data_IF_900471922751
#
_entry.id   IF_900471922751
#
_cell.length_a   1.000
_cell.length_b   1.000
_cell.length_c   1.000
_cell.angle_alpha   90.00
_cell.angle_beta   90.00
_cell.angle_gamma   90.00
#
_symmetry.space_group_name_H-M   'P 1'
#
loop_
_entity.id
_entity.type
_entity.pdbx_description
1 polymer ?
#
# COMPACT_ATOMS: atom_id res chain seq x y z
N UNK A 1 14.21 -5.38 36.67
CA UNK A 1 15.25 -4.21 36.13
C UNK A 1 16.56 -4.87 36.28
N UNK A 2 16.92 -5.18 34.98
CA UNK A 2 17.18 -4.66 33.73
C UNK A 2 17.48 -6.19 32.65
N UNK A 3 16.59 -5.96 31.82
CA UNK A 3 16.63 -5.08 30.57
C UNK A 3 17.57 -4.97 29.47
N UNK A 4 17.01 -6.80 29.47
CA UNK A 4 18.27 -7.47 28.01
C UNK A 4 17.17 -8.19 26.88
N UNK A 5 16.06 -8.09 27.56
CA UNK A 5 15.17 -9.12 26.59
C UNK A 5 13.62 -8.25 26.12
N UNK A 6 13.77 -7.14 25.84
CA UNK A 6 12.57 -6.07 25.40
C UNK A 6 12.84 -5.72 24.31
N UNK A 7 14.16 -5.43 23.81
CA UNK A 7 14.94 -4.90 22.40
C UNK A 7 15.19 -6.62 21.52
N UNK A 8 15.03 -7.50 22.20
CA UNK A 8 15.44 -8.49 20.78
C UNK A 8 14.18 -9.33 20.35
N UNK A 9 12.78 -8.88 20.64
CA UNK A 9 11.84 -9.12 20.32
C UNK A 9 11.56 -8.29 18.94
N UNK A 10 12.64 -7.16 18.76
CA UNK A 10 12.12 -6.32 17.49
C UNK A 10 12.03 -6.66 15.81
N UNK A 11 11.06 -7.07 15.73
CA UNK A 11 10.29 -6.75 14.01
C UNK A 11 10.96 -7.98 13.60
N UNK A 12 10.52 -8.81 13.45
CA UNK A 12 9.86 -9.65 12.73
C UNK A 12 8.53 -9.05 11.82
N UNK A 13 7.81 -8.32 12.57
CA UNK A 13 6.01 -7.78 12.58
C UNK A 13 6.57 -6.42 11.60
N UNK A 14 7.30 -6.19 11.44
CA UNK A 14 6.76 -4.53 10.91
C UNK A 14 7.56 -4.86 8.70
N UNK A 15 5.84 -4.75 8.53
CA UNK A 15 5.61 -5.43 6.92
C UNK A 15 4.23 -4.51 6.39
N UNK A 16 4.52 -4.08 5.54
CA UNK A 16 3.15 -4.11 4.67
C UNK A 16 2.69 -4.39 3.53
N UNK A 17 1.87 -4.64 3.73
CA UNK A 17 1.13 -5.56 2.54
C UNK A 17 0.04 -4.80 0.89
N UNK A 18 0.58 -5.05 0.33
CA UNK A 18 -0.23 -3.84 -1.27
C UNK A 18 -0.83 -5.19 -2.26
N UNK A 19 -1.81 -4.39 -2.64
CA UNK A 19 -3.01 -4.71 -3.31
C UNK A 19 -3.24 -4.33 -4.32
N UNK A 20 -3.23 -4.65 -5.99
CA UNK A 20 -3.54 -3.63 -6.64
C UNK A 20 -4.54 -4.68 -7.82
N UNK A 21 -5.75 -4.03 -7.88
CA UNK A 21 -6.52 -4.39 -8.43
C UNK A 21 -7.00 -3.40 -9.61
N UNK A 22 -6.08 -4.16 -11.24
CA UNK A 22 -6.75 -3.67 -12.42
C UNK A 22 -8.43 -3.89 -12.65
N UNK A 23 -8.55 -3.28 -13.70
CA UNK A 23 -9.83 -3.20 -14.43
C UNK A 23 -9.84 -4.58 -15.16
N UNK A 24 -10.39 -5.63 -14.64
CA UNK A 24 -10.38 -7.03 -15.69
C UNK A 24 -12.05 -8.01 -15.71
N UNK A 25 -12.49 -6.84 -16.07
CA UNK A 25 -14.54 -6.26 -16.50
C UNK A 25 -14.36 -7.92 -15.99
N UNK A 26 -15.11 -8.58 -17.07
CA UNK A 26 -15.74 -9.80 -16.96
C UNK A 26 -14.81 -11.04 -17.86
N UNK A 27 -13.30 -10.74 -17.99
CA UNK A 27 -12.53 -11.87 -19.27
C UNK A 27 -12.65 -12.95 -18.42
N UNK A 28 -12.65 -14.15 -19.05
CA UNK A 28 -11.47 -15.55 -18.74
C UNK A 28 -11.10 -15.61 -18.13
N UNK A 29 -10.38 -16.45 -17.40
CA UNK A 29 -9.30 -16.79 -16.50
C UNK A 29 -7.56 -16.47 -16.82
N UNK A 30 -7.82 -16.89 -18.26
CA UNK A 30 -6.14 -16.53 -19.10
C UNK A 30 -5.88 -15.60 -19.40
N UNK A 31 -7.38 -14.44 -20.03
CA UNK A 31 -7.27 -13.41 -19.90
C UNK A 31 -7.00 -12.88 -18.76
N UNK A 32 -7.34 -12.84 -17.76
CA UNK A 32 -7.35 -12.14 -16.22
C UNK A 32 -5.74 -12.64 -16.27
N UNK A 33 -5.26 -13.33 -16.36
CA UNK A 33 -3.76 -13.45 -15.84
C UNK A 33 -2.67 -13.13 -16.97
N UNK A 34 -3.23 -12.45 -18.29
CA UNK A 34 -2.65 -11.96 -19.55
C UNK A 34 -2.26 -10.75 -19.04
N UNK A 35 -3.50 -9.82 -18.60
CA UNK A 35 -3.64 -8.60 -18.30
C UNK A 35 -2.82 -8.32 -16.90
N UNK A 36 -3.10 -9.29 -15.94
CA UNK A 36 -1.60 -9.18 -14.68
C UNK A 36 -0.73 -8.89 -15.03
N UNK A 37 0.02 -10.03 -15.79
CA UNK A 37 1.36 -9.67 -16.08
C UNK A 37 1.60 -8.80 -17.48
N UNK A 38 0.83 -8.32 -17.85
CA UNK A 38 1.20 -6.93 -18.70
C UNK A 38 1.23 -5.71 -17.51
N UNK A 39 0.01 -5.96 -16.40
CA UNK A 39 -0.08 -4.38 -15.62
C UNK A 39 1.31 -4.69 -14.81
N UNK A 40 1.78 -5.86 -14.08
CA UNK A 40 2.99 -6.14 -13.64
C UNK A 40 4.04 -5.88 -13.79
N UNK A 41 4.47 -5.97 -15.17
CA UNK A 41 5.27 -5.00 -16.10
C UNK A 41 5.34 -3.73 -16.25
N UNK A 42 4.47 -2.77 -16.29
CA UNK A 42 4.14 -1.51 -16.23
C UNK A 42 4.67 -1.15 -14.74
N UNK A 43 4.45 -2.13 -13.76
CA UNK A 43 4.29 -1.61 -12.42
C UNK A 43 5.84 -1.31 -12.03
N UNK A 44 5.99 -2.45 -12.44
CA UNK A 44 8.02 -2.61 -12.39
C UNK A 44 8.64 -1.91 -12.84
N UNK A 45 7.99 -1.43 -14.55
CA UNK A 45 9.12 -0.41 -15.21
C UNK A 45 8.81 1.32 -13.87
N UNK A 46 7.78 1.64 -13.62
CA UNK A 46 7.42 2.43 -12.87
C UNK A 46 8.60 2.32 -11.64
N UNK A 47 7.99 1.77 -11.07
CA UNK A 47 9.35 1.39 -9.79
C UNK A 47 10.34 1.48 -9.66
N UNK A 48 10.95 1.09 -11.01
CA UNK A 48 12.88 0.87 -11.50
C UNK A 48 12.99 2.38 -11.11
N UNK A 49 12.11 3.09 -12.09
CA UNK A 49 12.43 4.62 -12.20
C UNK A 49 12.29 5.37 -10.66
N UNK A 50 11.45 4.89 -9.94
CA UNK A 50 11.00 5.69 -8.93
C UNK A 50 12.44 5.45 -7.48
N UNK A 51 12.65 3.91 -7.86
CA UNK A 51 13.68 3.44 -6.66
C UNK A 51 14.90 3.13 -7.45
N UNK A 52 15.34 3.63 -8.71
CA UNK A 52 16.81 3.74 -9.13
C UNK A 52 18.34 4.03 -8.31
N UNK A 53 17.81 5.22 -7.52
CA UNK A 53 18.89 5.43 -6.18
C UNK A 53 18.26 5.37 -4.79
N UNK A 54 17.54 4.35 -4.52
CA UNK A 54 16.80 3.97 -3.19
C UNK A 54 17.58 3.08 -2.78
N UNK A 55 17.96 3.10 -1.47
CA UNK A 55 18.51 1.45 -0.72
C UNK A 55 17.53 0.99 -0.04
N UNK A 56 17.11 -0.25 0.36
CA UNK A 56 16.39 -0.57 0.38
C UNK A 56 16.92 -0.85 2.21
N UNK A 57 16.00 -0.80 3.37
CA UNK A 57 16.55 -1.20 5.17
C UNK A 57 16.94 -3.21 4.78
N UNK A 58 15.71 -3.42 4.13
CA UNK A 58 15.40 -5.26 4.04
C UNK A 58 15.42 -5.33 3.01
N UNK A 59 13.31 -5.49 2.47
CA UNK A 59 12.79 -6.42 1.21
C UNK A 59 13.03 -5.13 0.28
N UNK A 60 12.98 -4.99 -0.98
CA UNK A 60 12.21 -3.73 -1.81
C UNK A 60 11.08 -3.94 -1.81
N UNK A 61 10.64 -3.13 -2.64
CA UNK A 61 8.96 -3.36 -3.75
C UNK A 61 8.97 -4.34 -4.70
N UNK A 62 8.16 -5.36 -4.41
CA UNK A 62 7.96 -6.58 -5.30
C UNK A 62 6.66 -7.09 -5.58
N UNK A 63 6.04 -7.20 -7.28
CA UNK A 63 4.11 -7.59 -7.47
C UNK A 63 4.31 -8.95 -7.78
N UNK A 64 3.61 -9.50 -6.94
CA UNK A 64 3.34 -10.89 -7.70
C UNK A 64 1.78 -11.17 -8.06
N UNK A 65 1.32 -11.89 -9.50
CA UNK A 65 -0.26 -11.86 -9.99
C UNK A 65 -0.78 -12.90 -8.79
N UNK A 66 -1.94 -12.76 -8.58
CA UNK A 66 -2.66 -14.01 -8.02
C UNK A 66 -4.30 -13.46 -8.33
N UNK A 67 -4.29 -15.13 -8.79
CA UNK A 67 -6.11 -15.21 -9.47
C UNK A 67 -6.69 -16.14 -8.81
N UNK A 68 -7.69 -16.45 -8.65
CA UNK A 68 -8.49 -17.36 -8.02
C UNK A 68 -7.98 -18.89 -8.08
N UNK A 69 -7.18 -19.35 -8.84
CA UNK A 69 -6.81 -20.41 -8.92
C UNK A 69 -5.25 -20.40 -7.93
N UNK A 70 -4.67 -19.35 -7.57
CA UNK A 70 -3.48 -18.78 -6.89
C UNK A 70 -3.65 -18.64 -5.37
N UNK A 71 -5.12 -17.97 -4.98
CA UNK A 71 -5.59 -17.87 -3.87
C UNK A 71 -6.20 -19.08 -3.30
N UNK A 72 -6.60 -20.19 -3.95
CA UNK A 72 -6.83 -21.68 -3.65
C UNK A 72 -6.20 -22.13 -2.84
N UNK A 73 -5.05 -22.02 -3.67
CA UNK A 73 -3.80 -22.77 -3.09
C UNK A 73 -2.79 -22.55 -2.24
N UNK A 74 -3.27 -20.65 -1.55
CA UNK A 74 -2.94 -20.16 -0.06
C UNK A 74 -3.84 -20.49 1.04
N UNK A 75 -4.89 -21.04 0.65
CA UNK A 75 -6.18 -21.00 1.94
C UNK A 75 -5.76 -21.85 3.59
N UNK A 76 -4.30 -21.47 3.62
CA UNK A 76 -3.68 -22.05 4.67
C UNK A 76 -3.35 -20.81 5.53
N UNK A 77 -3.43 -19.98 5.43
CA UNK A 77 -3.23 -18.31 5.92
C UNK A 77 -4.89 -17.58 6.44
N UNK A 78 -5.03 -17.40 7.86
CA UNK A 78 -6.30 -17.52 8.51
C UNK A 78 -6.95 -16.31 8.13
N UNK A 79 -6.72 -15.66 6.56
CA UNK A 79 -7.82 -14.97 6.55
C UNK A 79 -8.78 -15.25 5.37
N UNK A 80 -10.03 -15.82 5.06
CA UNK A 80 -10.35 -16.40 4.47
C UNK A 80 -11.77 -14.95 3.48
N UNK A 81 -10.16 -14.14 2.93
CA UNK A 81 -11.06 -12.96 2.34
C UNK A 81 -11.13 -13.43 1.03
N UNK A 82 -12.21 -13.38 0.08
CA UNK A 82 -12.34 -13.50 -1.22
C UNK A 82 -12.09 -11.95 -2.22
N UNK A 83 -10.98 -12.12 -2.37
CA UNK A 83 -10.02 -10.90 -3.32
C UNK A 83 -10.26 -11.25 -4.63
N UNK A 84 -11.20 -10.42 -5.38
CA UNK A 84 -10.36 -10.28 -6.92
C UNK A 84 -9.41 -10.51 -7.19
N UNK A 85 -8.93 -11.17 -8.98
CA UNK A 85 -7.68 -11.23 -9.23
C UNK A 85 -7.19 -9.96 -9.42
N UNK A 86 -5.61 -9.95 -8.77
CA UNK A 86 -4.81 -8.95 -8.49
C UNK A 86 -3.23 -8.84 -8.32
N UNK A 87 -2.35 -8.05 -8.43
CA UNK A 87 -1.12 -8.07 -8.25
C UNK A 87 -0.71 -8.06 -6.39
N UNK A 88 -0.30 -8.56 -5.72
CA UNK A 88 -0.17 -9.03 -4.33
C UNK A 88 1.60 -8.41 -3.78
N UNK A 89 1.74 -7.51 -3.00
CA UNK A 89 3.42 -7.88 -2.37
C UNK A 89 3.37 -7.06 -0.96
N UNK A 90 4.47 -7.92 -0.37
CA UNK A 90 4.66 -7.45 0.73
C UNK A 90 6.06 -6.96 0.86
N UNK A 91 5.94 -5.74 1.82
CA UNK A 91 7.53 -5.47 2.29
C UNK A 91 7.70 -5.25 3.29
N UNK A 92 8.56 -5.89 4.19
CA UNK A 92 9.11 -5.32 5.38
C UNK A 92 10.38 -4.03 5.34
N UNK A 93 10.02 -3.32 5.91
CA UNK A 93 10.60 -2.23 6.14
C UNK A 93 11.60 -1.96 7.57
N UNK A 94 11.47 -3.16 8.21
CA UNK A 94 12.22 -3.11 9.37
C UNK A 94 11.90 -1.56 10.55
N UNK A 95 13.15 -1.11 10.67
CA UNK A 95 12.73 -0.06 11.29
C UNK A 95 13.02 1.01 10.93
N UNK A 96 12.84 1.31 8.91
CA UNK A 96 13.05 2.27 8.20
C UNK A 96 11.67 3.00 8.04
N UNK A 97 11.02 3.44 8.70
CA UNK A 97 10.04 4.42 8.57
C UNK A 97 9.76 5.01 7.01
N UNK A 98 10.87 5.30 6.21
CA UNK A 98 11.29 5.85 5.13
C UNK A 98 10.75 5.54 3.98
N UNK A 99 11.12 4.13 4.55
CA UNK A 99 10.68 2.96 3.22
C UNK A 99 9.50 2.27 3.18
N UNK A 100 8.53 2.40 4.58
CA UNK A 100 6.76 2.40 4.37
C UNK A 100 6.38 3.12 3.74
N UNK A 101 6.34 4.68 4.12
CA UNK A 101 6.67 5.94 3.26
C UNK A 101 6.81 5.79 1.66
N UNK A 102 7.62 5.37 1.24
CA UNK A 102 8.11 5.06 0.13
C UNK A 102 7.23 4.47 -0.73
N UNK A 103 6.75 3.60 -0.21
CA UNK A 103 5.59 2.27 -1.05
C UNK A 103 4.46 2.81 -0.95
N UNK A 104 4.48 3.67 0.29
CA UNK A 104 2.92 4.38 -0.60
C UNK A 104 2.91 5.36 -1.53
N UNK A 105 4.37 6.54 -1.42
CA UNK A 105 4.30 6.70 -2.32
C UNK A 105 4.22 6.17 -3.75
N UNK A 106 5.06 5.29 -4.27
CA UNK A 106 4.95 4.18 -5.33
C UNK A 106 3.53 3.63 -5.77
N UNK A 107 2.65 3.31 -4.38
CA UNK A 107 1.11 2.94 -4.93
C UNK A 107 0.24 3.72 -5.20
N UNK A 108 0.79 5.33 -4.50
CA UNK A 108 -0.10 5.97 -5.14
C UNK A 108 0.64 6.58 -6.53
N UNK A 109 1.46 6.32 -7.41
CA UNK A 109 2.35 6.96 -8.56
C UNK A 109 2.01 6.12 -9.25
N UNK A 110 1.77 4.36 -9.09
CA UNK A 110 1.35 3.20 -9.98
C UNK A 110 -0.39 3.57 -10.56
N UNK A 111 -1.63 4.16 -9.04
CA UNK A 111 -2.89 4.48 -9.40
C UNK A 111 -2.40 5.42 -10.36
N UNK A 112 -1.55 6.51 -10.53
CA UNK A 112 -1.87 7.87 -11.03
C UNK A 112 -1.14 7.75 -12.54
N UNK A 113 -0.29 6.64 -13.07
CA UNK A 113 0.16 6.27 -14.05
C UNK A 113 -0.59 5.09 -14.64
N UNK A 114 -1.35 4.46 -14.26
CA UNK A 114 -2.13 3.36 -14.87
C UNK A 114 -3.32 3.83 -14.28
N UNK A 115 -3.91 3.56 -15.64
CA UNK A 115 -5.61 4.37 -15.46
C UNK A 115 -6.13 2.73 -15.22
N UNK A 116 -7.05 2.93 -14.30
CA UNK A 116 -8.29 2.34 -13.52
C UNK A 116 -7.14 0.71 -12.46
N UNK A 117 -6.28 1.30 -12.03
CA UNK A 117 -5.83 0.70 -11.16
C UNK A 117 -6.26 0.81 -9.61
N UNK A 118 -6.30 0.47 -8.84
CA UNK A 118 -6.91 0.80 -7.70
C UNK A 118 -5.91 0.20 -6.67
N UNK A 119 -5.27 0.25 -6.10
CA UNK A 119 -4.18 0.14 -4.95
C UNK A 119 -5.19 -0.02 -3.24
N UNK A 120 -4.52 -0.82 -2.78
CA UNK A 120 -5.02 -1.07 -1.00
C UNK A 120 -3.72 -1.65 -0.25
N UNK A 121 -3.09 -0.77 0.54
CA UNK A 121 -2.54 -1.34 1.79
C UNK A 121 -3.15 -1.18 3.06
N UNK A 122 -2.17 -2.48 4.08
CA UNK A 122 -2.20 -2.62 5.31
C UNK A 122 -0.99 -2.63 5.79
N UNK A 123 -0.92 -2.39 7.30
CA UNK A 123 0.28 -3.15 7.97
C UNK A 123 0.14 -3.51 9.25
N UNK A 124 1.04 -3.87 9.98
CA UNK A 124 0.38 -4.90 11.23
C UNK A 124 -0.74 -4.41 12.16
N UNK A 125 -1.35 -3.27 11.67
CA UNK A 125 -2.37 -2.27 12.63
C UNK A 125 -3.43 -2.16 11.48
N UNK A 126 -2.95 -2.90 10.66
CA UNK A 126 -4.18 -3.01 9.87
C UNK A 126 -4.33 -1.74 8.53
N UNK A 127 -5.79 -0.59 8.90
CA UNK A 127 -5.73 0.53 8.04
C UNK A 127 -4.47 1.62 8.67
N UNK A 128 -3.75 1.88 8.06
CA UNK A 128 -2.79 2.87 8.83
C UNK A 128 -2.47 4.19 7.81
N UNK A 129 -2.77 3.99 6.58
CA UNK A 129 -2.83 5.43 5.65
C UNK A 129 -3.63 6.61 6.13
N UNK A 130 -4.61 6.63 7.09
CA UNK A 130 -5.72 7.27 7.58
C UNK A 130 -4.91 7.89 9.01
N UNK A 131 -3.91 7.88 9.76
CA UNK A 131 -3.09 8.11 10.48
C UNK A 131 -2.71 9.26 10.64
N UNK A 132 -2.24 9.91 9.43
CA UNK A 132 -1.74 11.16 9.31
C UNK A 132 -2.93 12.66 9.40
N UNK A 133 -4.43 11.78 8.96
CA UNK A 133 -5.50 12.52 8.44
C UNK A 133 -6.46 12.13 10.10
N UNK A 134 -6.05 11.91 11.03
CA UNK A 134 -6.88 11.83 12.28
C UNK A 134 -7.83 12.68 12.77
N UNK A 135 -7.37 14.21 12.53
CA UNK A 135 -7.95 15.27 13.23
C UNK A 135 -9.18 15.93 12.10
N UNK A 136 -9.38 15.30 11.13
CA UNK A 136 -10.15 15.72 10.10
C UNK A 136 -10.87 14.16 9.34
N UNK A 137 -10.37 13.27 9.68
CA UNK A 137 -11.75 12.09 9.83
C UNK A 137 -12.99 12.52 10.46
N UNK A 138 -13.76 11.94 9.21
CA UNK A 138 -15.45 12.19 9.66
C UNK A 138 -15.69 10.79 10.25
N UNK A 139 -16.92 11.39 11.40
CA UNK A 139 -17.04 10.57 13.13
C UNK A 139 -17.29 9.46 12.82
N UNK A 140 -17.26 8.41 11.71
CA UNK A 140 -17.72 7.24 11.93
C UNK A 140 -16.39 6.44 11.39
N UNK A 141 -15.46 7.44 11.10
CA UNK A 141 -14.09 6.36 11.31
C UNK A 141 -13.38 6.20 12.19
N UNK A 142 -13.18 4.98 12.63
CA UNK A 142 -12.09 4.24 13.08
C UNK A 142 -11.59 3.25 12.97
N UNK A 143 -10.21 2.38 13.78
CA UNK A 143 -9.69 1.52 13.84
C UNK A 143 -10.68 0.02 13.14
N UNK A 144 -11.82 -0.02 13.40
CA UNK A 144 -12.46 -0.90 13.69
C UNK A 144 -13.39 -0.90 12.12
N UNK A 145 -13.98 0.20 11.80
CA UNK A 145 -14.82 0.84 10.96
C UNK A 145 -14.23 1.14 9.33
N UNK A 146 -12.84 1.56 9.41
CA UNK A 146 -12.10 1.59 8.35
C UNK A 146 -11.60 0.26 7.77
N UNK A 147 -11.42 -1.18 8.05
CA UNK A 147 -11.39 -2.28 7.69
C UNK A 147 -12.39 -2.43 6.40
N UNK A 148 -11.33 -2.33 5.51
CA UNK A 148 -12.03 -3.15 3.83
C UNK A 148 -12.13 -1.31 3.08
N UNK A 149 -12.06 -0.48 3.83
CA UNK A 149 -12.49 0.79 3.11
C UNK A 149 -11.99 2.01 2.28
N UNK A 150 -10.61 1.92 2.68
CA UNK A 150 -9.56 2.78 2.58
C UNK A 150 -8.56 2.25 0.98
N UNK A 151 -8.88 3.05 0.26
CA UNK A 151 -8.08 2.79 -1.42
C UNK A 151 -7.06 3.96 -1.81
N UNK A 152 -6.75 3.49 -2.63
CA UNK A 152 -6.02 4.82 -3.57
C UNK A 152 -6.44 4.62 -5.24
N UNK A 153 -6.80 5.25 -6.05
CA UNK A 153 -6.96 5.38 -7.38
C UNK A 153 -7.35 6.80 -8.26
N UNK A 154 -6.52 6.50 -9.25
CA UNK A 154 -6.57 8.14 -9.90
C UNK A 154 -5.66 9.06 -8.92
N UNK A 155 -4.43 8.51 -8.61
CA UNK A 155 -3.60 8.86 -7.63
C UNK A 155 -3.86 10.35 -6.31
N UNK A 156 -5.17 9.57 -6.20
CA UNK A 156 -6.32 10.04 -4.85
C UNK A 156 -6.61 9.42 -3.88
N UNK A 157 -6.76 9.43 -3.15
CA UNK A 157 -7.74 8.76 -1.52
C UNK A 157 -8.60 8.50 -1.63
N UNK A 158 -9.79 7.18 -1.36
CA UNK A 158 -10.96 6.99 -1.87
C UNK A 158 -11.45 6.39 -0.20
N UNK A 159 -12.25 6.56 0.17
CA UNK A 159 -12.73 6.22 1.76
C UNK A 159 -14.62 5.79 1.35
N UNK A 160 -14.82 4.49 1.56
CA UNK A 160 -16.21 3.65 1.49
C UNK A 160 -16.98 4.24 2.79
N UNK A 161 -18.18 4.73 2.73
CA UNK A 161 -18.85 5.23 3.85
C UNK A 161 -19.76 3.64 4.31
N UNK A 162 -19.71 3.82 4.96
CA UNK A 162 -20.68 2.14 5.66
C UNK A 162 -22.27 2.86 4.99
N UNK A 163 -22.70 3.79 4.63
CA UNK A 163 -24.46 3.89 4.25
C UNK A 163 -24.18 3.12 2.61
N UNK A 164 -22.63 2.93 1.99
CA UNK A 164 -22.98 2.14 0.81
C UNK A 164 -23.23 0.44 1.18
N UNK A 165 -22.82 -0.21 2.35
CA UNK A 165 -23.03 -1.29 2.89
C UNK A 165 -24.03 -1.74 3.54
N UNK A 166 -25.04 -0.91 3.32
CA UNK A 166 -26.61 -1.21 4.06
C UNK A 166 -25.99 -1.17 5.84
N UNK A 167 -24.64 -0.52 6.27
CA UNK A 167 -24.29 -0.08 7.97
C UNK A 167 -23.65 -1.78 7.52
N UNK A 168 -23.14 -2.53 6.86
CA UNK A 168 -22.58 -3.80 7.45
C UNK A 168 -21.21 -3.20 8.19
N UNK A 169 -20.34 -3.68 8.91
CA UNK A 169 -19.04 -3.55 9.06
C UNK A 169 -18.03 -3.12 8.71
N UNK A 170 -18.47 -5.02 7.95
CA UNK A 170 -17.24 -5.66 6.99
C UNK A 170 -17.87 -5.00 5.30
N UNK A 171 -17.01 -5.02 4.33
CA UNK A 171 -17.64 -4.79 3.21
C UNK A 171 -16.77 -6.02 2.42
N UNK A 172 -17.53 -6.22 1.34
CA UNK A 172 -17.09 -7.28 -0.27
C UNK A 172 -15.84 -6.33 -0.55
N UNK A 173 -14.58 -6.89 -0.83
CA UNK A 173 -13.79 -5.77 -1.57
C UNK A 173 -14.03 -6.30 -2.82
N UNK A 174 -14.70 -7.53 -3.20
CA UNK A 174 -15.27 -6.95 -5.02
C UNK A 174 -16.14 -5.98 -5.18
N UNK A 175 -17.01 -5.89 -4.33
CA UNK A 175 -18.14 -4.73 -4.05
C UNK A 175 -17.81 -3.62 -4.37
N UNK A 176 -16.66 -3.45 -3.72
CA UNK A 176 -16.09 -2.09 -2.92
C UNK A 176 -14.73 -1.59 -4.47
N UNK A 177 -14.49 -2.36 -4.78
CA UNK A 177 -13.41 -2.17 -6.35
C UNK A 177 -14.79 -1.85 -7.29
N UNK A 178 -16.09 -2.18 -7.55
CA UNK A 178 -17.23 -1.89 -8.42
C UNK A 178 -17.50 -0.73 -8.27
N UNK A 179 -17.83 -0.12 -6.80
CA UNK A 179 -18.51 1.20 -6.08
C UNK A 179 -17.15 1.72 -6.66
N UNK A 180 -15.63 2.18 -6.76
CA UNK A 180 -14.91 3.06 -6.88
C UNK A 180 -14.83 3.41 -8.45
N UNK A 181 -14.75 2.21 -9.52
CA UNK A 181 -15.09 2.53 -10.82
C UNK A 181 -16.57 3.15 -11.41
N UNK A 182 -17.66 3.26 -10.09
CA UNK A 182 -19.02 3.82 -10.30
C UNK A 182 -18.49 5.71 -10.22
N UNK A 183 -18.79 6.19 -11.24
CA UNK A 183 -18.78 6.97 -11.07
C UNK A 183 -19.80 8.31 -10.56
N UNK A 184 -21.29 7.82 -9.94
CA UNK A 184 -22.04 7.65 -9.65
C UNK A 184 -21.71 7.60 -7.94
N UNK A 185 -21.08 7.41 -7.68
CA UNK A 185 -20.84 6.60 -6.01
C UNK A 185 -19.24 7.86 -5.84
N UNK A 186 -19.94 8.61 -4.88
CA UNK A 186 -18.48 9.35 -4.06
C UNK A 186 -17.94 8.75 -2.83
N UNK A 187 -16.76 8.34 -3.54
CA UNK A 187 -15.86 7.55 -2.89
C UNK A 187 -14.34 8.50 -2.62
N UNK A 188 -14.28 8.98 -3.47
CA UNK A 188 -13.14 10.43 -3.00
C UNK A 188 -13.40 11.13 -1.61
N UNK A 189 -12.25 10.74 -1.05
CA UNK A 189 -11.58 11.42 0.37
C UNK A 189 -12.15 13.21 0.52
N UNK A 190 -12.38 13.74 1.31
CA UNK A 190 -12.07 14.76 1.33
C UNK A 190 -10.67 16.08 1.39
N UNK A 191 -11.14 16.77 0.39
CA UNK A 191 -9.48 17.52 0.24
C UNK A 191 -8.68 17.96 1.51
N UNK A 192 -9.14 17.91 2.76
CA UNK A 192 -8.40 17.86 4.24
C UNK A 192 -7.69 16.54 3.96
N UNK A 193 -8.40 15.50 4.72
CA UNK A 193 -7.62 13.85 4.32
C UNK A 193 -6.67 13.77 3.49
N UNK A 194 -6.99 14.14 1.69
CA UNK A 194 -6.03 14.02 0.74
C UNK A 194 -4.60 14.94 1.01
N UNK A 195 -5.30 16.24 1.81
CA UNK A 195 -3.71 16.76 1.86
C UNK A 195 -2.82 16.33 3.04
N UNK A 196 -3.63 15.76 4.10
CA UNK A 196 -2.95 15.78 5.23
C UNK A 196 -2.02 14.52 5.20
N UNK A 197 -2.42 12.76 4.14
CA UNK A 197 -1.63 12.13 4.03
C UNK A 197 -0.96 12.69 2.86
N UNK A 198 -1.08 13.49 1.44
CA UNK A 198 0.18 14.12 1.08
C UNK A 198 1.06 14.82 1.15
N UNK A 199 0.77 15.36 2.71
CA UNK A 199 2.21 16.33 2.83
C UNK A 199 3.10 15.14 3.40
N UNK A 200 2.61 14.19 3.80
CA UNK A 200 3.40 13.40 4.87
C UNK A 200 5.02 12.49 3.52
N UNK A 201 4.06 12.27 2.42
CA UNK A 201 4.86 11.81 1.59
C UNK A 201 5.16 12.63 0.63
N UNK A 202 5.11 14.01 0.54
CA UNK A 202 5.92 15.29 -0.18
C UNK A 202 7.11 15.30 0.02
N UNK A 203 7.79 15.20 -1.20
CA UNK A 203 9.07 15.48 -1.55
C UNK A 203 9.90 13.68 -1.68
N UNK A 204 9.19 12.64 -1.61
CA UNK A 204 9.39 11.48 -2.35
C UNK A 204 9.16 11.52 -3.47
N UNK A 205 9.99 10.38 -4.56
CA UNK A 205 11.13 9.45 -4.32
C UNK A 205 12.48 9.96 -3.03
N UNK A 206 12.53 11.41 -3.48
CA UNK A 206 13.84 12.14 -3.36
C UNK A 206 14.64 12.16 -1.13
N UNK A 207 13.17 12.27 -0.65
CA UNK A 207 13.44 12.43 0.62
C UNK A 207 13.47 10.84 1.29
N UNK A 208 13.45 10.06 0.43
CA UNK A 208 13.95 8.42 1.06
C UNK A 208 15.33 7.99 1.31
N UNK A 209 15.96 8.72 -0.17
CA UNK A 209 17.59 8.72 -0.32
C UNK A 209 18.11 9.16 0.75
N UNK A 210 17.70 9.99 1.36
CA UNK A 210 18.58 10.78 2.11
C UNK A 210 19.02 10.70 3.14
N UNK A 211 18.97 9.30 3.39
CA UNK A 211 19.14 8.50 5.12
C UNK A 211 20.55 7.87 4.71
N UNK A 212 20.65 7.16 3.66
CA UNK A 212 22.21 6.62 3.87
C UNK A 212 23.16 7.40 2.71
N UNK A 213 23.08 8.62 2.70
CA UNK A 213 24.49 9.49 1.79
C UNK A 213 24.89 10.06 3.19
N UNK A 214 23.91 10.36 4.05
CA UNK A 214 25.10 10.76 5.45
C UNK A 214 25.97 9.87 6.12
N UNK A 215 25.51 8.44 6.34
CA UNK A 215 25.92 7.95 6.86
C UNK A 215 27.27 7.35 5.89
N UNK A 216 26.80 7.05 4.72
CA UNK A 216 27.91 6.95 3.89
C UNK A 216 29.24 8.45 4.09
N UNK A 217 29.21 9.53 3.44
CA UNK A 217 29.80 10.69 4.03
C UNK A 217 30.38 10.44 5.45
N UNK A 218 29.72 10.40 6.50
CA UNK A 218 30.19 10.28 7.99
C UNK A 218 31.38 9.04 7.98
N UNK A 219 30.85 7.77 7.67
CA UNK A 219 31.86 6.55 7.39
C UNK A 219 32.98 7.12 6.31
N UNK A 220 33.22 8.20 5.71
CA UNK A 220 34.23 7.96 4.90
C UNK A 220 34.89 9.18 5.13
N UNK A 221 34.58 10.20 6.24
CA UNK A 221 35.25 11.50 6.94
C UNK A 221 35.87 10.67 8.18
N UNK A 222 35.30 9.84 8.36
CA UNK A 222 36.16 8.86 9.70
C UNK A 222 37.41 8.06 9.36
N UNK A 223 37.33 7.28 8.22
CA UNK A 223 38.79 7.07 7.73
C UNK A 223 39.66 7.68 6.83
N UNK A 224 39.11 9.24 6.77
CA UNK A 224 39.98 10.04 6.48
C UNK A 224 41.12 10.72 7.69
N UNK A 225 40.36 10.77 8.88
CA UNK A 225 41.04 11.27 10.04
C UNK A 225 41.56 10.25 10.91
N UNK A 226 41.70 8.77 10.16
CA UNK A 226 42.64 7.97 11.06
C UNK A 226 44.19 7.54 9.79
#
# INVERSE_FOLDING_TARGET
MNGSNILECIREDDFIEYFLFPDLGFLSEDEQELILNETLQKCEDIVRDITRHHLWHKDGFSLRPRTSNTNKLLEGTQKNENLPPHLYGVTHFGENIEDEWLIVYIVLELTRQIPKLIGRMIDVDGEFLLIEAADVLPEWVNPETAENRVYLHDGKIHIIEPTFSEGKTRVNINEVVKCIYDDAVKTVASTEIQNAVFKRIEGYPKKSRKTYILLGCMFQLELQLL
#
